data_IF_808348235348
#
_entry.id   IF_808348235348
#
_cell.length_a   1.000
_cell.length_b   1.000
_cell.length_c   1.000
_cell.angle_alpha   90.00
_cell.angle_beta   90.00
_cell.angle_gamma   90.00
#
_symmetry.space_group_name_H-M   'P 1'
#
loop_
_entity.id
_entity.type
_entity.pdbx_description
1 polymer ?
#
# COMPACT_ATOMS: atom_id res chain seq x y z
N UNK A 1 -20.68 -41.26 31.03
CA UNK A 1 -20.08 -43.28 31.13
C UNK A 1 -18.73 -43.65 30.79
N UNK A 2 -18.21 -44.57 30.58
CA UNK A 2 -16.91 -44.75 30.96
C UNK A 2 -16.25 -44.85 29.54
N UNK A 3 -16.72 -45.48 28.64
CA UNK A 3 -16.27 -45.50 27.65
C UNK A 3 -16.53 -43.74 26.83
N UNK A 4 -17.45 -43.15 26.94
CA UNK A 4 -17.71 -41.59 26.91
C UNK A 4 -16.31 -41.12 26.80
N UNK A 5 -16.01 -41.02 28.32
CA UNK A 5 -14.43 -40.57 28.63
C UNK A 5 -13.59 -41.60 28.30
N UNK A 6 -13.46 -42.22 27.88
CA UNK A 6 -12.26 -43.05 26.78
C UNK A 6 -11.92 -42.81 25.92
N UNK A 7 -13.29 -42.60 25.07
CA UNK A 7 -13.18 -41.65 23.77
C UNK A 7 -12.79 -40.39 23.86
N UNK A 8 -13.10 -39.35 24.56
CA UNK A 8 -12.73 -38.12 25.03
C UNK A 8 -10.94 -38.07 25.32
N UNK A 9 -10.85 -39.19 25.99
CA UNK A 9 -9.30 -38.77 26.23
C UNK A 9 -8.02 -39.19 25.38
N UNK A 10 -8.93 -40.25 24.18
CA UNK A 10 -8.11 -40.88 23.02
C UNK A 10 -8.22 -39.38 21.86
N UNK A 11 -9.00 -39.04 21.92
CA UNK A 11 -9.07 -37.31 21.02
C UNK A 11 -8.31 -36.66 21.65
N UNK A 12 -8.46 -36.48 22.91
CA UNK A 12 -7.49 -35.57 23.86
C UNK A 12 -5.87 -35.94 23.04
N UNK A 13 -5.82 -37.11 23.37
CA UNK A 13 -4.42 -37.48 23.36
C UNK A 13 -3.65 -37.76 21.80
N UNK A 14 -4.52 -37.84 20.70
CA UNK A 14 -4.37 -37.47 19.51
C UNK A 14 -4.28 -35.88 19.26
N UNK A 15 -5.37 -34.96 19.71
CA UNK A 15 -4.62 -33.75 19.19
C UNK A 15 -3.51 -33.39 19.93
N UNK A 16 -2.87 -33.36 21.50
CA UNK A 16 -2.14 -33.42 21.47
C UNK A 16 -0.43 -33.93 20.92
N UNK A 17 -0.95 -35.45 20.22
CA UNK A 17 0.23 -35.80 19.93
C UNK A 17 0.28 -35.01 18.49
N UNK A 18 -0.81 -33.99 17.72
CA UNK A 18 -0.80 -33.94 16.11
C UNK A 18 -0.30 -31.91 16.75
N UNK A 19 -0.40 -31.72 17.99
CA UNK A 19 0.48 -30.15 18.23
C UNK A 19 1.91 -30.39 18.74
N UNK A 20 2.32 -31.55 19.07
CA UNK A 20 3.73 -31.87 19.62
C UNK A 20 4.69 -31.92 18.40
N UNK A 21 3.58 -33.17 16.80
CA UNK A 21 4.53 -32.71 16.00
C UNK A 21 4.54 -31.74 15.01
N UNK A 22 3.79 -30.62 15.26
CA UNK A 22 3.48 -29.51 14.65
C UNK A 22 4.46 -28.21 15.22
N UNK A 23 4.71 -28.64 16.39
CA UNK A 23 5.32 -27.66 17.44
C UNK A 23 7.08 -28.27 17.33
N UNK A 24 7.38 -29.66 16.99
CA UNK A 24 8.75 -30.36 16.39
C UNK A 24 9.57 -29.65 15.55
N UNK A 25 10.55 -29.23 15.49
CA UNK A 25 11.50 -28.60 14.26
C UNK A 25 11.71 -30.34 13.35
N UNK A 26 11.47 -30.90 12.49
CA UNK A 26 11.92 -31.98 12.05
C UNK A 26 12.79 -31.67 10.55
N UNK A 27 13.31 -30.75 10.30
CA UNK A 27 14.22 -30.26 9.38
C UNK A 27 15.22 -31.35 9.80
N UNK A 28 15.68 -31.87 8.43
CA UNK A 28 17.23 -32.09 7.84
C UNK A 28 18.47 -31.60 7.14
N UNK A 29 19.60 -31.90 7.22
CA UNK A 29 20.45 -31.45 6.09
C UNK A 29 19.96 -30.72 5.03
N UNK A 30 19.58 -31.61 4.25
CA UNK A 30 18.48 -31.74 3.10
C UNK A 30 17.63 -30.41 2.98
N UNK A 31 16.76 -30.14 3.91
CA UNK A 31 15.68 -29.28 4.32
C UNK A 31 16.42 -27.79 4.48
N UNK A 32 17.65 -28.19 5.35
CA UNK A 32 18.17 -26.69 5.36
C UNK A 32 19.14 -26.18 4.18
N UNK A 33 19.68 -27.35 3.07
CA UNK A 33 20.13 -27.12 1.73
C UNK A 33 19.05 -26.14 0.87
N UNK A 34 18.27 -27.30 0.72
CA UNK A 34 17.02 -26.41 0.07
C UNK A 34 16.38 -24.75 0.75
N UNK A 35 16.52 -24.72 1.80
CA UNK A 35 16.18 -23.66 2.63
C UNK A 35 17.11 -22.32 2.03
N UNK A 36 18.42 -22.24 2.42
CA UNK A 36 19.71 -21.87 1.54
C UNK A 36 20.13 -21.43 0.47
N UNK A 37 19.63 -22.94 -0.70
CA UNK A 37 19.51 -22.75 -2.13
C UNK A 37 18.49 -21.79 -2.57
N UNK A 38 17.25 -21.68 -2.41
CA UNK A 38 15.91 -21.06 -2.10
C UNK A 38 16.42 -19.64 -2.00
N UNK A 39 17.11 -19.06 -0.78
CA UNK A 39 17.54 -17.77 -0.60
C UNK A 39 18.40 -17.45 -1.36
N UNK A 40 19.59 -18.03 -2.14
CA UNK A 40 20.43 -17.59 -2.99
C UNK A 40 19.64 -17.31 -3.98
N UNK A 41 18.52 -18.44 -4.55
CA UNK A 41 17.82 -18.02 -6.23
C UNK A 41 17.38 -16.45 -6.30
N UNK A 42 16.56 -16.77 -4.78
CA UNK A 42 15.67 -15.43 -4.88
C UNK A 42 16.51 -13.93 -4.32
N UNK A 43 17.80 -14.34 -3.70
CA UNK A 43 18.88 -12.80 -4.05
C UNK A 43 19.25 -12.56 -5.37
N UNK A 44 19.46 -13.82 -5.92
CA UNK A 44 19.72 -13.27 -7.53
C UNK A 44 18.90 -12.42 -7.82
N UNK A 45 17.64 -13.10 -8.00
CA UNK A 45 16.44 -12.71 -8.45
C UNK A 45 15.98 -11.02 -8.38
N UNK A 46 16.41 -10.74 -6.37
CA UNK A 46 16.12 -9.52 -6.27
C UNK A 46 17.30 -8.49 -7.32
N UNK A 47 18.53 -9.15 -7.22
CA UNK A 47 19.56 -8.64 -7.29
C UNK A 47 19.42 -7.92 -8.59
N UNK A 48 19.24 -8.81 -9.77
CA UNK A 48 18.96 -8.99 -10.77
C UNK A 48 17.69 -8.29 -11.69
N UNK A 49 16.75 -8.46 -11.12
CA UNK A 49 15.37 -8.05 -11.78
C UNK A 49 14.57 -6.88 -10.63
N UNK A 50 15.14 -6.75 -9.61
CA UNK A 50 13.88 -5.79 -8.93
C UNK A 50 14.71 -4.53 -8.59
N UNK A 51 16.08 -4.86 -8.39
CA UNK A 51 16.62 -3.84 -7.66
C UNK A 51 16.81 -2.45 -6.94
N UNK A 52 17.28 -1.39 -7.10
CA UNK A 52 16.84 -0.11 -6.79
C UNK A 52 15.84 0.21 -6.02
N UNK A 53 15.15 0.69 -5.23
CA UNK A 53 14.13 1.71 -5.43
C UNK A 53 13.87 3.14 -5.81
N UNK A 54 13.07 3.05 -6.42
CA UNK A 54 13.25 4.73 -7.07
C UNK A 54 11.28 5.55 -6.78
N UNK A 55 11.67 6.64 -5.98
CA UNK A 55 10.59 7.51 -6.12
C UNK A 55 10.34 8.33 -6.99
N UNK A 56 10.98 9.01 -7.48
CA UNK A 56 10.76 9.22 -9.23
C UNK A 56 10.17 7.99 -10.12
N UNK A 57 10.73 6.79 -10.13
CA UNK A 57 10.33 6.09 -11.13
C UNK A 57 9.00 5.61 -10.37
N UNK A 58 8.81 5.42 -9.35
CA UNK A 58 7.34 5.35 -8.82
C UNK A 58 6.03 6.68 -8.70
N UNK A 59 6.47 8.07 -9.23
CA UNK A 59 6.19 9.20 -9.44
C UNK A 59 5.55 8.98 -10.99
N UNK A 60 6.52 8.60 -11.67
CA UNK A 60 6.43 8.94 -13.30
C UNK A 60 5.39 7.90 -13.42
N UNK A 61 5.71 6.91 -12.99
CA UNK A 61 4.48 5.46 -13.91
C UNK A 61 3.25 5.89 -13.14
N UNK A 62 3.55 6.17 -11.74
CA UNK A 62 2.05 6.19 -11.44
C UNK A 62 1.12 7.70 -11.53
N UNK A 63 1.99 8.46 -12.05
CA UNK A 63 1.21 10.04 -13.21
C UNK A 63 0.85 9.57 -14.62
N UNK A 64 1.50 8.60 -15.01
CA UNK A 64 1.28 8.05 -16.27
C UNK A 64 -0.60 6.99 -16.63
N UNK A 65 -0.08 6.40 -15.54
CA UNK A 65 -1.54 5.51 -14.74
C UNK A 65 -2.42 5.98 -14.63
N UNK A 66 -2.66 7.12 -14.07
CA UNK A 66 -3.23 8.44 -13.36
C UNK A 66 -3.75 9.37 -14.74
N UNK A 67 -3.15 9.85 -15.59
CA UNK A 67 -3.50 10.71 -16.23
C UNK A 67 -4.42 9.97 -17.30
N UNK A 68 -4.08 8.75 -18.30
CA UNK A 68 -4.72 7.80 -18.71
C UNK A 68 -5.88 7.15 -18.06
N UNK A 69 -5.96 6.79 -16.80
CA UNK A 69 -7.28 6.63 -15.86
C UNK A 69 -8.59 7.61 -16.14
N UNK A 70 -7.98 9.21 -16.01
CA UNK A 70 -8.58 10.26 -15.82
C UNK A 70 -9.03 10.60 -17.32
N UNK A 71 -8.26 10.79 -18.40
CA UNK A 71 -8.60 10.83 -19.80
C UNK A 71 -10.09 9.36 -20.30
N UNK A 72 -9.89 8.32 -20.02
CA UNK A 72 -10.70 7.20 -19.72
C UNK A 72 -12.19 7.27 -19.32
N UNK A 73 -11.64 8.13 -18.07
CA UNK A 73 -13.35 8.25 -17.38
C UNK A 73 -13.90 9.29 -18.35
N UNK A 74 -13.39 10.50 -18.56
CA UNK A 74 -13.77 11.52 -19.54
C UNK A 74 -14.47 11.44 -20.45
N UNK A 75 -13.92 10.88 -21.02
CA UNK A 75 -14.27 9.72 -22.60
C UNK A 75 -15.55 8.94 -21.85
N UNK A 76 -15.59 8.50 -21.32
CA UNK A 76 -17.09 7.91 -21.04
C UNK A 76 -17.54 8.48 -20.62
N UNK A 77 -17.99 9.86 -20.01
CA UNK A 77 -18.58 10.74 -19.33
C UNK A 77 -19.22 11.92 -20.70
N UNK A 78 -18.47 11.38 -21.86
CA UNK A 78 -18.96 12.43 -23.60
C UNK A 78 -17.31 13.37 -23.51
N UNK A 79 -16.39 13.50 -22.99
CA UNK A 79 -15.41 14.26 -23.54
C UNK A 79 -15.04 13.29 -24.85
N UNK A 80 -14.66 14.23 -25.67
CA UNK A 80 -14.71 14.43 -27.12
C UNK A 80 -12.80 14.46 -27.40
N UNK A 81 -12.35 15.26 -26.70
CA UNK A 81 -10.88 15.56 -26.71
C UNK A 81 -10.08 14.46 -26.56
N UNK A 82 -8.55 14.61 -26.64
CA UNK A 82 -7.54 13.56 -25.93
C UNK A 82 -7.10 14.64 -25.25
N UNK A 83 -6.77 15.66 -24.88
CA UNK A 83 -5.89 15.72 -24.05
C UNK A 83 -6.20 15.95 -22.44
N UNK A 84 -5.37 16.04 -21.38
CA UNK A 84 -5.56 16.11 -20.59
C UNK A 84 -5.76 17.40 -19.75
N UNK A 85 -5.66 17.92 -20.09
CA UNK A 85 -6.30 18.85 -19.23
C UNK A 85 -7.53 19.81 -19.57
N UNK A 86 -7.83 19.16 -21.11
CA UNK A 86 -9.41 19.12 -21.42
C UNK A 86 -10.40 18.08 -20.35
N UNK A 87 -9.70 17.06 -20.77
CA UNK A 87 -10.21 15.78 -19.69
C UNK A 87 -10.98 16.65 -18.50
N UNK A 88 -9.47 16.84 -17.53
CA UNK A 88 -10.08 17.23 -16.58
C UNK A 88 -11.30 18.53 -16.12
N UNK A 89 -10.63 19.75 -16.92
CA UNK A 89 -11.69 20.49 -17.45
C UNK A 89 -13.34 20.12 -16.99
N UNK A 90 -13.35 19.01 -18.40
CA UNK A 90 -14.84 18.38 -18.76
C UNK A 90 -15.55 18.26 -17.25
N UNK A 91 -14.10 17.59 -16.54
CA UNK A 91 -14.90 16.82 -15.32
C UNK A 91 -15.31 17.72 -14.12
N UNK A 92 -14.24 18.91 -14.21
CA UNK A 92 -14.42 20.02 -12.76
C UNK A 92 -15.51 20.47 -13.05
N UNK A 93 -16.19 21.15 -14.32
CA UNK A 93 -17.45 21.76 -14.98
C UNK A 93 -18.29 20.59 -14.38
N UNK A 94 -18.50 19.50 -15.19
CA UNK A 94 -19.73 18.63 -15.04
C UNK A 94 -19.46 18.13 -13.49
N UNK A 95 -18.96 17.92 -12.87
CA UNK A 95 -19.31 16.95 -11.51
C UNK A 95 -18.82 18.05 -10.23
N UNK A 96 -19.05 19.74 -9.96
CA UNK A 96 -19.46 20.06 -9.32
C UNK A 96 -19.72 19.73 -7.89
N UNK A 97 -18.70 19.73 -6.79
CA UNK A 97 -19.18 19.67 -5.38
C UNK A 97 -19.52 20.79 -4.40
N UNK A 98 -20.59 20.47 -3.73
CA UNK A 98 -20.41 21.75 -2.75
C UNK A 98 -19.09 21.92 -1.90
N UNK A 99 -18.50 21.05 -1.77
CA UNK A 99 -16.69 21.95 -0.56
C UNK A 99 -16.01 22.53 -1.83
N UNK A 100 -16.08 22.56 -3.02
CA UNK A 100 -15.00 23.58 -4.16
C UNK A 100 -15.58 25.11 -3.24
N UNK A 101 -16.69 25.13 -2.55
CA UNK A 101 -17.02 26.58 -2.55
C UNK A 101 -16.15 26.90 -1.01
N UNK A 102 -15.95 25.99 -0.34
CA UNK A 102 -14.83 26.66 0.45
C UNK A 102 -13.36 26.40 0.48
N UNK A 103 -13.23 26.07 -0.90
CA UNK A 103 -11.47 26.33 -0.72
C UNK A 103 -11.00 27.04 -0.33
N UNK A 104 -11.36 28.39 -0.32
CA UNK A 104 -10.65 30.03 0.55
C UNK A 104 -10.60 29.29 1.95
N UNK A 105 -11.41 29.05 2.33
CA UNK A 105 -11.31 28.64 4.06
C UNK A 105 -10.16 27.74 4.37
N UNK A 106 -10.01 26.63 3.51
CA UNK A 106 -8.83 25.76 3.76
C UNK A 106 -7.70 25.92 2.84
N UNK A 107 -7.45 27.46 2.63
CA UNK A 107 -6.25 27.83 2.28
C UNK A 107 -5.76 28.15 0.70
N UNK A 108 -6.82 27.79 -0.24
CA UNK A 108 -6.88 27.56 -1.87
C UNK A 108 -5.71 26.49 -2.22
N UNK A 109 -6.23 27.13 -3.47
CA UNK A 109 -4.93 25.81 -4.44
C UNK A 109 -4.93 24.34 -4.04
N UNK A 110 -3.51 23.74 -3.96
CA UNK A 110 -3.80 22.69 -3.98
C UNK A 110 -3.72 22.39 -2.36
N UNK A 111 -3.57 23.37 -1.74
CA UNK A 111 -3.98 23.19 0.43
C UNK A 111 -5.63 22.93 0.98
N UNK A 112 -6.48 22.98 0.15
CA UNK A 112 -7.34 22.56 0.29
C UNK A 112 -7.65 20.99 0.08
N UNK A 113 -7.25 20.29 -1.24
CA UNK A 113 -7.17 18.81 -1.32
C UNK A 113 -6.14 18.69 -0.12
N UNK A 114 -5.23 19.11 0.70
CA UNK A 114 -4.52 18.40 1.61
C UNK A 114 -5.86 18.90 3.42
N UNK A 115 -6.25 19.70 3.22
CA UNK A 115 -7.12 20.14 4.08
C UNK A 115 -8.41 20.31 4.44
N UNK A 116 -9.31 20.02 3.16
CA UNK A 116 -10.78 19.66 3.19
C UNK A 116 -10.76 18.06 3.18
N UNK A 117 -11.42 17.57 3.98
CA UNK A 117 -11.56 16.08 4.03
C UNK A 117 -12.71 15.84 2.68
N UNK A 118 -13.66 16.37 2.37
CA UNK A 118 -14.53 15.89 1.28
C UNK A 118 -13.54 15.96 0.05
N UNK A 119 -12.42 15.67 -0.30
CA UNK A 119 -10.99 15.69 -0.97
C UNK A 119 -10.47 14.73 -0.76
N UNK A 120 -10.51 13.83 0.18
CA UNK A 120 -9.78 12.82 0.46
C UNK A 120 -10.71 11.77 -0.35
N UNK A 121 -9.59 10.88 -1.14
CA UNK A 121 -10.33 9.41 -1.68
C UNK A 121 -10.00 8.52 -0.25
N UNK A 122 -11.04 8.50 0.22
CA UNK A 122 -11.17 7.62 1.78
C UNK A 122 -12.60 7.64 1.73
N UNK A 123 -12.97 6.30 2.99
CA UNK A 123 -14.56 6.57 3.19
C UNK A 123 -14.92 7.40 3.84
N UNK A 124 -13.74 8.25 4.77
CA UNK A 124 -13.66 9.11 6.14
C UNK A 124 -14.70 10.43 4.80
N UNK A 125 -13.40 10.83 3.92
CA UNK A 125 -13.84 11.56 2.81
C UNK A 125 -15.19 11.45 2.32
N UNK A 126 -15.79 10.33 2.03
CA UNK A 126 -17.14 10.82 1.39
C UNK A 126 -17.97 10.26 2.11
N UNK A 127 -17.85 10.09 3.82
CA UNK A 127 -18.73 10.79 4.60
C UNK A 127 -18.93 12.24 5.32
N UNK A 128 -17.94 13.00 4.95
CA UNK A 128 -18.00 14.38 5.17
C UNK A 128 -18.45 15.00 3.72
N UNK A 129 -18.13 14.59 2.47
CA UNK A 129 -19.06 15.14 1.69
C UNK A 129 -20.10 14.53 1.41
N UNK A 130 -20.63 14.01 1.49
CA UNK A 130 -22.06 13.49 2.05
C UNK A 130 -22.66 14.12 3.32
N UNK A 131 -21.91 14.08 4.54
CA UNK A 131 -21.89 15.38 5.33
C UNK A 131 -22.58 16.72 5.14
N UNK A 132 -21.73 17.30 4.10
CA UNK A 132 -21.79 18.59 4.06
C UNK A 132 -22.98 19.03 3.02
N UNK A 133 -23.73 18.00 2.25
CA UNK A 133 -24.87 17.80 1.82
C UNK A 133 -26.20 17.97 2.82
N UNK A 134 -26.49 17.92 3.56
CA UNK A 134 -27.01 17.67 4.77
C UNK A 134 -27.38 18.89 6.04
N UNK A 135 -25.41 19.54 6.13
CA UNK A 135 -25.34 20.01 6.85
C UNK A 135 -24.84 21.40 6.39
N UNK A 136 -24.74 21.85 5.34
CA UNK A 136 -24.21 23.20 4.38
C UNK A 136 -22.84 23.51 5.23
N UNK A 137 -22.28 22.97 5.62
CA UNK A 137 -20.54 22.81 6.62
C UNK A 137 -19.42 21.91 5.64
N UNK A 138 -18.43 22.36 5.24
CA UNK A 138 -17.42 21.38 4.85
C UNK A 138 -16.49 21.50 6.40
N UNK A 139 -15.84 19.97 6.19
CA UNK A 139 -15.19 19.63 7.67
C UNK A 139 -13.22 19.23 6.77
N UNK A 140 -12.67 19.75 7.80
CA UNK A 140 -11.45 19.91 7.44
C UNK A 140 -10.71 20.59 8.81
N UNK A 141 -9.23 20.35 8.32
CA UNK A 141 -8.07 21.30 9.26
C UNK A 141 -7.66 22.28 9.11
N UNK A 142 -7.50 23.25 9.62
CA UNK A 142 -6.86 24.89 9.51
C UNK A 142 -5.44 24.96 9.33
N UNK A 143 -4.77 25.72 9.03
CA UNK A 143 -3.25 25.95 9.19
C UNK A 143 -2.41 25.13 9.80
N UNK A 144 -3.02 25.10 11.44
CA UNK A 144 -2.34 24.68 12.36
C UNK A 144 -2.35 23.27 12.68
N UNK A 145 -3.16 22.49 11.87
CA UNK A 145 -3.88 21.02 11.84
C UNK A 145 -4.51 20.60 12.54
N UNK A 146 -6.19 21.92 13.51
CA UNK A 146 -7.01 21.74 14.10
C UNK A 146 -7.92 21.28 13.43
N UNK A 147 -8.92 20.27 13.66
CA UNK A 147 -10.03 20.36 13.01
C UNK A 147 -10.82 22.22 12.89
N UNK A 148 -11.57 21.77 11.78
CA UNK A 148 -12.45 23.17 11.55
C UNK A 148 -13.33 22.85 10.70
N UNK A 149 -14.93 23.64 10.65
CA UNK A 149 -15.68 23.61 9.82
C UNK A 149 -16.04 25.15 9.17
N UNK A 150 -16.29 24.88 8.33
CA UNK A 150 -16.62 26.11 7.15
C UNK A 150 -17.99 25.87 6.78
N UNK A 151 -18.54 27.10 7.00
CA UNK A 151 -19.79 27.11 7.20
C UNK A 151 -20.22 27.46 5.39
N UNK A 152 -21.10 26.82 4.53
CA UNK A 152 -21.35 27.32 3.11
C UNK A 152 -22.40 28.66 3.27
N UNK A 153 -22.31 29.51 2.36
CA UNK A 153 -23.33 30.57 2.37
C UNK A 153 -24.77 29.82 1.53
N UNK A 154 -25.79 30.71 1.26
CA UNK A 154 -27.15 30.14 0.84
C UNK A 154 -27.12 30.41 -0.79
N UNK A 155 -26.02 31.27 -1.48
CA UNK A 155 -26.00 31.70 -3.04
C UNK A 155 -24.63 30.12 -3.03
N UNK A 156 -24.02 30.19 -2.52
CA UNK A 156 -23.07 28.81 -2.68
C UNK A 156 -23.05 27.32 -2.54
N UNK A 157 -24.81 27.14 -2.75
CA UNK A 157 -25.22 25.99 -3.31
C UNK A 157 -25.20 25.51 -4.19
N UNK A 158 -24.17 23.79 -4.56
CA UNK A 158 -23.88 23.21 -5.15
C UNK A 158 -24.43 21.81 -4.61
N UNK A 159 -25.88 21.56 -3.77
CA UNK A 159 -26.09 20.27 -3.42
C UNK A 159 -26.99 19.53 -4.24
N UNK A 160 -26.69 18.26 -4.48
CA UNK A 160 -27.19 17.41 -5.59
C UNK A 160 -27.95 16.65 -5.01
N UNK A 161 -29.29 16.56 -5.97
CA UNK A 161 -30.70 15.97 -5.28
C UNK A 161 -31.75 16.95 -4.12
N UNK A 162 -33.29 16.71 -4.53
CA UNK A 162 -33.85 17.47 -3.96
C UNK A 162 -34.71 16.84 -2.61
N UNK A 163 -34.10 14.96 -2.47
CA UNK A 163 -34.63 14.67 -1.85
C UNK A 163 -33.44 13.46 -0.89
N UNK A 164 -33.53 13.51 0.10
CA UNK A 164 -32.12 12.04 1.07
C UNK A 164 -31.71 11.08 0.01
N UNK A 165 -32.71 10.15 -0.65
CA UNK A 165 -31.94 9.57 -1.23
C UNK A 165 -31.19 9.83 -2.52
N UNK A 166 -31.76 10.82 -3.05
CA UNK A 166 -31.10 11.38 -4.19
C UNK A 166 -29.85 12.62 -3.99
N UNK A 167 -29.95 12.70 -2.97
CA UNK A 167 -28.54 13.81 -2.67
C UNK A 167 -27.66 12.39 -1.80
N UNK A 168 -27.71 11.40 -1.65
CA UNK A 168 -27.11 10.14 -1.09
C UNK A 168 -26.54 9.67 -2.77
N UNK A 169 -27.41 9.45 -3.55
CA UNK A 169 -26.82 8.72 -4.85
C UNK A 169 -25.73 9.58 -5.43
N UNK A 170 -26.51 10.81 -6.32
CA UNK A 170 -25.98 11.90 -6.88
C UNK A 170 -24.93 12.68 -6.19
N UNK A 171 -24.98 12.80 -4.83
CA UNK A 171 -23.62 13.42 -4.14
C UNK A 171 -22.61 11.89 -3.91
N UNK A 172 -22.88 10.69 -4.14
CA UNK A 172 -21.87 9.84 -4.49
C UNK A 172 -21.28 9.46 -5.34
N UNK A 173 -21.74 9.92 -6.54
CA UNK A 173 -21.37 9.70 -7.76
C UNK A 173 -20.79 11.13 -8.20
N UNK A 174 -21.22 12.56 -7.96
CA UNK A 174 -20.33 13.62 -7.96
C UNK A 174 -19.49 13.41 -7.79
N UNK A 175 -18.97 13.26 -6.83
CA UNK A 175 -17.76 13.45 -5.18
C UNK A 175 -17.06 12.60 -6.18
N UNK A 176 -17.46 11.14 -6.73
CA UNK A 176 -16.05 9.95 -7.34
C UNK A 176 -15.99 10.93 -8.93
N UNK A 177 -16.93 11.07 -9.34
CA UNK A 177 -15.90 11.79 -10.68
C UNK A 177 -15.54 13.16 -10.40
N UNK A 178 -15.79 13.94 -9.30
CA UNK A 178 -15.12 15.20 -9.10
C UNK A 178 -13.41 14.92 -8.42
N UNK A 179 -13.37 13.44 -7.37
CA UNK A 179 -12.36 12.99 -6.73
C UNK A 179 -11.54 12.67 -8.84
N UNK A 180 -11.86 12.18 -9.50
CA UNK A 180 -11.35 11.82 -10.96
C UNK A 180 -10.78 12.85 -11.24
N UNK A 181 -11.26 14.28 -11.27
CA UNK A 181 -10.97 15.22 -12.02
C UNK A 181 -9.49 15.71 -10.99
N UNK A 182 -9.45 15.53 -9.82
CA UNK A 182 -8.37 16.22 -9.03
C UNK A 182 -7.38 15.32 -8.98
N UNK A 183 -7.57 14.29 -8.87
CA UNK A 183 -6.42 13.07 -8.98
C UNK A 183 -5.11 13.62 -9.63
N UNK A 184 -4.90 14.16 -10.87
CA UNK A 184 -4.17 14.74 -12.27
C UNK A 184 -3.62 16.10 -11.44
N UNK A 185 -4.17 16.56 -10.94
CA UNK A 185 -4.13 17.49 -10.70
C UNK A 185 -4.62 19.06 -11.12
N UNK A 186 -4.82 20.20 -11.28
CA UNK A 186 -6.01 21.04 -11.46
C UNK A 186 -5.76 20.92 -13.23
N UNK A 187 -6.52 21.23 -13.95
CA UNK A 187 -6.91 21.52 -15.68
C UNK A 187 -5.56 23.08 -16.00
N UNK A 188 -5.67 24.15 -15.00
CA UNK A 188 -4.68 25.20 -14.89
C UNK A 188 -3.34 24.40 -15.06
N UNK A 189 -2.98 24.16 -13.84
CA UNK A 189 -1.52 23.53 -13.55
C UNK A 189 -1.22 22.54 -15.08
N UNK A 190 -1.95 21.93 -15.25
CA UNK A 190 -1.65 20.82 -16.83
C UNK A 190 -1.57 21.96 -17.51
N UNK A 191 -1.91 22.71 -17.55
CA UNK A 191 -2.11 23.37 -19.28
C UNK A 191 -0.65 24.32 -18.73
N UNK A 192 0.02 24.83 -17.88
CA UNK A 192 1.07 25.61 -17.44
C UNK A 192 2.10 24.51 -17.32
N UNK A 193 2.44 23.50 -17.38
CA UNK A 193 3.21 22.13 -17.16
C UNK A 193 3.70 21.78 -18.75
N UNK A 194 2.40 22.43 -19.45
CA UNK A 194 2.79 21.54 -20.61
C UNK A 194 3.30 20.04 -21.11
N UNK A 195 4.52 19.97 -21.81
CA UNK A 195 5.00 18.54 -21.62
C UNK A 195 5.83 18.35 -20.08
N UNK A 196 6.40 19.20 -19.54
CA UNK A 196 7.01 18.67 -18.46
C UNK A 196 5.83 18.09 -17.00
N UNK A 197 6.23 16.94 -17.24
CA UNK A 197 5.06 16.39 -16.26
C UNK A 197 5.21 16.98 -14.86
N UNK A 198 6.93 17.05 -14.07
CA UNK A 198 7.62 17.16 -13.24
C UNK A 198 6.68 18.87 -12.84
N UNK A 199 6.55 19.81 -13.65
CA UNK A 199 5.64 20.97 -13.14
C UNK A 199 4.51 20.96 -13.53
N UNK A 200 3.86 19.73 -13.14
CA UNK A 200 2.40 18.93 -13.13
C UNK A 200 1.80 20.32 -11.09
N UNK A 201 1.24 20.28 -10.91
CA UNK A 201 0.87 20.93 -9.68
C UNK A 201 0.50 19.39 -9.05
N UNK A 202 0.22 19.98 -7.63
CA UNK A 202 0.18 18.44 -6.66
C UNK A 202 -1.16 18.22 -6.70
N UNK A 203 -1.45 16.94 -6.97
CA UNK A 203 -3.53 16.59 -7.01
C UNK A 203 -3.86 16.12 -5.58
N UNK A 204 -4.69 15.55 -5.61
CA UNK A 204 -5.11 15.05 -4.30
C UNK A 204 -4.37 14.31 -3.41
N UNK A 205 -4.36 14.42 -1.86
CA UNK A 205 -3.53 12.97 -0.94
C UNK A 205 -4.14 11.64 -1.87
N UNK A 206 -3.10 10.67 -1.78
CA UNK A 206 -3.27 9.47 -2.15
C UNK A 206 -4.44 8.78 -0.04
N UNK A 207 -5.08 7.87 -0.28
CA UNK A 207 -5.85 7.82 0.76
C UNK A 207 -4.85 7.18 2.26
N UNK A 208 -3.49 6.78 2.28
CA UNK A 208 -2.82 6.75 2.99
C UNK A 208 -2.57 7.76 3.74
N UNK A 209 -1.95 9.03 3.06
CA UNK A 209 -1.66 10.48 3.35
C UNK A 209 -3.30 11.29 3.45
N UNK A 210 -4.14 10.74 3.15
CA UNK A 210 -5.36 11.69 3.62
C UNK A 210 -5.73 10.90 4.71
N UNK A 211 -5.65 9.47 5.37
CA UNK A 211 -6.30 8.95 6.30
C UNK A 211 -5.14 9.43 7.56
N UNK A 212 -4.07 9.79 7.11
CA UNK A 212 -2.57 10.70 8.38
C UNK A 212 -2.99 11.69 8.37
N UNK A 213 -3.96 12.97 7.61
CA UNK A 213 -4.19 14.10 7.96
C UNK A 213 -5.55 13.80 9.17
N UNK A 214 -6.55 12.86 8.33
CA UNK A 214 -8.00 12.68 9.02
C UNK A 214 -7.06 12.95 10.75
N UNK A 215 -6.21 11.67 10.67
CA UNK A 215 -5.81 11.47 12.31
C UNK A 215 -5.39 12.46 13.12
N UNK A 216 -4.46 13.09 12.07
CA UNK A 216 -3.50 13.98 12.81
C UNK A 216 -4.49 15.40 13.41
N UNK A 217 -5.84 15.56 12.75
CA UNK A 217 -6.85 16.61 13.40
C UNK A 217 -7.05 16.18 14.79
N UNK A 218 -7.14 14.72 15.58
CA UNK A 218 -7.53 14.47 16.54
C UNK A 218 -6.91 14.82 17.71
N UNK A 219 -7.60 15.01 18.88
CA UNK A 219 -6.80 15.58 20.26
C UNK A 219 -5.34 14.88 20.41
N UNK A 220 -5.37 14.10 20.29
CA UNK A 220 -4.15 13.35 20.71
C UNK A 220 -2.93 13.76 20.27
N UNK A 221 -2.52 14.16 19.19
CA UNK A 221 -2.06 14.91 18.82
C UNK A 221 -1.21 16.52 19.06
N UNK A 222 -0.97 16.70 20.78
CA UNK A 222 -0.77 17.75 21.24
C UNK A 222 0.82 18.79 20.51
N UNK A 223 1.59 17.82 20.49
CA UNK A 223 2.80 18.80 19.82
C UNK A 223 2.65 19.46 19.32
N UNK A 224 3.40 21.04 19.58
CA UNK A 224 3.10 21.97 18.26
C UNK A 224 4.37 22.78 18.41
N UNK A 225 5.06 23.15 17.46
CA UNK A 225 5.87 24.26 17.03
C UNK A 225 6.21 25.48 17.67
N UNK A 226 7.31 26.22 17.56
CA UNK A 226 6.73 27.90 18.22
C UNK A 226 5.73 28.65 17.46
N UNK A 227 5.18 28.39 16.37
CA UNK A 227 4.10 29.15 15.71
C UNK A 227 2.82 28.59 16.17
N UNK A 228 2.81 27.37 16.70
CA UNK A 228 1.41 27.09 17.39
C UNK A 228 0.85 25.67 16.54
N UNK A 229 1.69 25.86 15.53
CA UNK A 229 1.55 24.98 14.82
C UNK A 229 1.33 23.31 15.27
N UNK A 230 0.66 22.11 14.81
CA UNK A 230 0.90 20.93 14.90
C UNK A 230 2.07 20.39 13.86
N UNK A 231 3.22 19.53 15.21
CA UNK A 231 4.17 19.45 14.24
C UNK A 231 3.94 18.19 13.22
N UNK A 232 2.90 17.52 13.23
CA UNK A 232 2.43 16.01 12.26
C UNK A 232 1.94 17.02 11.23
N UNK A 233 1.05 18.19 11.80
CA UNK A 233 0.77 18.58 10.23
C UNK A 233 1.79 19.58 8.96
N UNK A 234 2.64 19.81 10.01
CA UNK A 234 3.86 20.78 8.89
C UNK A 234 4.42 19.71 8.83
N UNK A 235 4.47 18.25 8.82
CA UNK A 235 5.44 17.24 8.17
C UNK A 235 4.39 16.65 7.22
N UNK A 236 3.20 16.10 7.35
CA UNK A 236 2.58 15.77 6.37
C UNK A 236 2.53 16.91 4.99
N UNK A 237 2.35 18.23 5.28
CA UNK A 237 2.35 19.16 4.25
C UNK A 237 3.66 19.52 3.74
N UNK A 238 4.70 19.46 4.22
CA UNK A 238 5.65 19.20 3.73
C UNK A 238 6.46 17.90 2.49
N UNK A 239 5.39 16.96 3.36
CA UNK A 239 5.57 15.68 2.63
C UNK A 239 4.63 15.39 1.02
N UNK A 240 3.56 16.11 1.06
CA UNK A 240 2.60 16.33 0.10
C UNK A 240 3.41 17.38 -0.85
N UNK A 241 3.64 18.72 -0.44
CA UNK A 241 4.54 19.40 -1.05
C UNK A 241 5.65 19.68 -2.11
N UNK A 242 6.72 17.86 -1.66
CA UNK A 242 7.94 17.49 -2.04
C UNK A 242 9.04 18.03 -1.72
N UNK A 243 8.39 19.13 -0.53
CA UNK A 243 9.95 19.81 0.15
C UNK A 243 10.62 18.73 1.34
N UNK A 244 10.14 17.30 1.35
CA UNK A 244 10.70 16.08 2.72
C UNK A 244 11.48 15.86 1.88
N UNK A 245 11.05 15.05 0.33
CA UNK A 245 11.21 13.85 -0.39
C UNK A 245 11.89 14.33 -1.80
N UNK A 246 11.74 15.78 -1.94
CA UNK A 246 11.57 16.11 -3.45
C UNK A 246 11.04 15.67 -4.52
N UNK A 247 10.41 15.07 -4.17
CA UNK A 247 9.02 14.32 -4.88
C UNK A 247 8.06 14.89 -4.04
N UNK A 248 6.55 15.13 -4.79
CA UNK A 248 5.38 15.23 -4.81
C UNK A 248 5.05 13.64 -3.77
N UNK A 249 3.97 13.87 -2.74
CA UNK A 249 3.40 13.21 -2.21
C UNK A 249 1.48 13.04 -2.17
N UNK A 250 1.49 12.50 -3.40
CA UNK A 250 0.05 12.87 -3.81
C UNK A 250 -0.67 10.84 -4.57
N UNK A 251 -2.05 10.56 -4.52
CA UNK A 251 -2.07 9.67 -4.78
C UNK A 251 -1.44 8.90 -5.81
N UNK A 252 -0.69 9.77 -7.48
CA UNK A 252 0.51 9.25 -7.94
C UNK A 252 1.50 8.60 -7.80
N UNK A 253 2.34 9.19 -7.03
CA UNK A 253 3.30 8.81 -5.81
C UNK A 253 2.90 7.64 -4.90
N UNK A 254 1.73 7.66 -4.36
CA UNK A 254 1.22 6.79 -3.40
C UNK A 254 1.06 5.27 -4.56
N UNK A 255 -0.07 5.18 -5.56
CA UNK A 255 0.12 4.46 -6.68
C UNK A 255 1.44 3.85 -7.09
N UNK A 256 2.52 4.15 -7.45
CA UNK A 256 3.84 4.22 -7.95
C UNK A 256 4.66 3.73 -6.85
N UNK A 257 4.44 4.01 -5.39
CA UNK A 257 5.26 2.87 -4.38
C UNK A 257 4.41 1.71 -3.87
N UNK A 258 3.30 1.67 -4.61
CA UNK A 258 2.44 0.35 -4.10
C UNK A 258 3.36 -1.07 -5.08
N UNK A 259 3.10 -0.17 -6.72
CA UNK A 259 3.67 -1.06 -7.60
C UNK A 259 5.36 -1.59 -6.89
N UNK A 260 6.20 -0.21 -6.59
CA UNK A 260 7.51 -0.97 -6.52
C UNK A 260 7.99 -1.20 -5.00
N UNK A 261 6.76 -1.52 -4.27
CA UNK A 261 6.78 -2.40 -2.79
C UNK A 261 6.74 -3.63 -3.48
N UNK A 262 5.28 -3.79 -4.47
CA UNK A 262 4.95 -5.01 -5.43
C UNK A 262 5.90 -5.88 -5.93
N UNK A 263 7.25 -4.87 -6.89
CA UNK A 263 7.89 -5.58 -7.04
C UNK A 263 9.19 -6.34 -6.38
N UNK A 264 9.55 -5.67 -4.94
CA UNK A 264 10.16 -5.93 -4.14
C UNK A 264 9.59 -7.07 -3.42
N UNK A 265 8.10 -7.54 -3.73
CA UNK A 265 7.37 -8.70 -3.01
C UNK A 265 8.00 -9.96 -4.11
N UNK A 266 8.12 -9.50 -5.24
CA UNK A 266 8.66 -11.02 -6.31
C UNK A 266 9.46 -11.78 -5.45
N UNK A 267 11.12 -11.14 -5.19
CA UNK A 267 11.88 -12.36 -4.50
C UNK A 267 11.58 -13.19 -3.61
N UNK A 268 10.65 -12.55 -2.54
CA UNK A 268 10.49 -13.39 -1.28
C UNK A 268 8.95 -13.88 -1.69
N UNK A 269 7.86 -13.75 -2.92
CA UNK A 269 7.09 -14.63 -2.93
C UNK A 269 7.72 -16.21 -3.35
N UNK A 270 9.01 -16.14 -4.45
CA UNK A 270 9.68 -16.66 -5.03
C UNK A 270 10.45 -17.87 -3.93
N UNK A 271 10.90 -17.31 -2.94
CA UNK A 271 11.08 -18.06 -1.58
C UNK A 271 10.17 -18.92 -0.67
N UNK A 272 9.23 -17.77 -0.77
CA UNK A 272 8.59 -18.59 -0.16
C UNK A 272 7.83 -19.75 -0.76
N UNK A 273 7.61 -19.84 -2.22
CA UNK A 273 7.26 -20.86 -3.26
C UNK A 273 8.42 -21.84 -3.03
N UNK A 274 9.38 -21.53 -3.13
CA UNK A 274 10.80 -22.48 -3.36
C UNK A 274 10.50 -23.94 -2.13
N UNK A 275 10.21 -23.12 -1.21
CA UNK A 275 10.44 -23.68 0.08
C UNK A 275 9.26 -24.42 0.48
N UNK A 276 8.53 -23.32 0.31
CA UNK A 276 7.18 -24.92 0.90
C UNK A 276 6.54 -25.49 -0.25
N UNK A 277 6.84 -25.81 -1.38
CA UNK A 277 6.55 -26.80 -2.75
C UNK A 277 7.88 -27.75 -2.12
N UNK A 278 8.69 -27.53 -1.91
CA UNK A 278 9.81 -28.72 -1.68
C UNK A 278 9.31 -29.14 -0.60
N UNK A 279 9.28 -28.47 0.09
CA UNK A 279 8.78 -29.00 1.88
C UNK A 279 7.56 -30.84 1.41
N UNK A 280 6.66 -29.95 0.95
CA UNK A 280 5.15 -30.51 0.08
C UNK A 280 5.86 -31.55 -0.30
N UNK A 281 6.23 -31.87 -1.54
CA UNK A 281 7.22 -32.85 -2.01
C UNK A 281 7.75 -33.54 -1.62
N UNK A 282 8.76 -33.26 -0.72
CA UNK A 282 9.40 -34.19 -0.35
C UNK A 282 8.67 -34.52 1.21
N UNK A 283 7.87 -34.19 1.96
CA UNK A 283 6.99 -34.71 2.32
C UNK A 283 5.98 -36.08 2.23
N UNK A 284 5.70 -35.76 1.25
CA UNK A 284 4.50 -36.22 0.08
C UNK A 284 5.38 -37.73 -0.18
N UNK A 285 6.11 -37.92 -0.85
CA UNK A 285 7.06 -39.19 -1.02
C UNK A 285 7.75 -39.70 0.01
N UNK A 286 7.83 -38.87 1.16
CA UNK A 286 8.06 -39.72 2.64
C UNK A 286 6.38 -40.65 3.07
N UNK A 287 5.42 -39.82 3.22
CA UNK A 287 4.57 -40.14 3.24
C UNK A 287 3.87 -41.44 2.13
N UNK A 288 3.73 -41.36 1.36
CA UNK A 288 4.23 -42.18 -0.39
C UNK A 288 4.98 -43.95 -0.01
N UNK A 289 5.90 -43.76 0.28
CA UNK A 289 7.14 -44.62 0.77
C UNK A 289 6.93 -45.33 2.40
N UNK A 290 6.47 -44.42 3.25
CA UNK A 290 6.45 -45.03 4.54
C UNK A 290 5.01 -45.98 4.54
N UNK A 291 4.12 -45.30 3.98
CA UNK A 291 2.63 -46.19 3.86
C UNK A 291 2.23 -46.62 2.91
N UNK A 292 3.27 -46.89 1.98
CA UNK A 292 3.85 -48.25 0.53
C UNK A 292 2.40 -48.17 -0.15
N UNK A 293 2.40 -46.73 -0.54
CA UNK A 293 1.18 -46.02 -1.66
C UNK A 293 1.51 -47.01 -2.80
N UNK A 294 0.98 -47.53 -3.63
CA UNK A 294 0.82 -48.07 -4.96
C UNK A 294 0.18 -47.67 -6.08
N UNK A 295 -1.31 -47.70 -5.48
CA UNK A 295 -2.23 -47.39 -6.07
C UNK A 295 -3.10 -46.02 -5.80
N UNK A 296 -3.76 -45.49 -6.55
CA UNK A 296 -4.70 -44.44 -6.62
C UNK A 296 -5.41 -44.36 -5.36
N UNK A 297 -6.15 -45.14 -4.97
CA UNK A 297 -7.55 -45.56 -4.07
C UNK A 297 -6.56 -45.59 -2.55
N UNK A 298 -5.00 -45.85 -2.49
CA UNK A 298 -4.32 -45.70 -1.30
C UNK A 298 -4.36 -44.15 -0.48
N UNK A 299 -4.12 -42.82 -1.88
CA UNK A 299 -3.86 -41.66 -0.78
C UNK A 299 -4.65 -41.44 -0.30
N UNK A 300 -5.58 -42.21 0.04
CA UNK A 300 -6.55 -41.94 1.48
C UNK A 300 -5.78 -42.18 2.66
N UNK A 301 -4.60 -43.04 2.36
CA UNK A 301 -3.79 -43.68 4.03
C UNK A 301 -3.13 -42.25 3.93
N UNK A 302 -2.37 -41.30 3.07
CA UNK A 302 -1.88 -39.85 3.18
C UNK A 302 -2.34 -39.37 4.75
N UNK A 303 -1.40 -38.93 5.48
CA UNK A 303 -1.49 -37.96 6.82
C UNK A 303 -1.25 -36.66 5.79
N UNK A 304 -2.49 -35.88 4.96
CA UNK A 304 -2.08 -34.39 4.44
C UNK A 304 -1.64 -33.48 5.77
N UNK A 305 -1.74 -33.41 6.50
CA UNK A 305 -1.24 -32.91 8.02
C UNK A 305 -0.11 -32.76 7.99
N UNK A 306 0.58 -33.69 7.94
CA UNK A 306 2.21 -33.82 8.04
C UNK A 306 3.04 -33.53 6.65
N UNK A 307 2.12 -33.82 5.67
CA UNK A 307 2.55 -32.83 4.17
C UNK A 307 2.22 -31.45 4.18
N UNK A 308 1.33 -30.59 5.18
CA UNK A 308 0.85 -29.54 4.58
C UNK A 308 2.21 -28.29 5.13
N UNK A 309 2.77 -27.64 4.11
CA UNK A 309 3.93 -26.69 4.21
C UNK A 309 3.08 -25.07 4.82
N UNK A 310 2.68 -25.55 6.00
CA UNK A 310 1.89 -24.31 6.61
C UNK A 310 2.02 -24.77 8.47
N UNK A 311 2.24 -24.15 9.06
CA UNK A 311 1.11 -24.41 10.75
C UNK A 311 2.12 -25.37 11.30
N UNK A 312 3.54 -25.15 10.44
CA UNK A 312 5.05 -26.31 11.83
C UNK A 312 6.04 -25.58 11.64
N UNK A 313 6.51 -26.00 12.78
CA UNK A 313 7.60 -25.66 13.13
C UNK A 313 8.97 -26.23 11.80
N UNK A 314 8.92 -26.76 11.55
CA UNK A 314 10.03 -27.40 10.48
C UNK A 314 9.82 -25.96 9.12
N UNK A 315 8.37 -25.74 8.44
CA UNK A 315 8.67 -24.85 7.92
C UNK A 315 8.86 -23.45 8.20
N UNK A 316 8.67 -23.23 9.61
CA UNK A 316 8.96 -21.63 10.27
C UNK A 316 10.36 -22.04 9.91
N UNK A 317 11.06 -22.95 10.68
CA UNK A 317 12.68 -22.71 10.59
C UNK A 317 13.49 -22.83 9.07
N UNK A 318 12.90 -23.73 8.36
CA UNK A 318 13.20 -23.50 6.95
C UNK A 318 12.96 -22.20 6.07
N UNK A 319 12.02 -21.65 6.31
CA UNK A 319 11.71 -20.14 5.68
C UNK A 319 12.47 -18.99 7.02
N UNK A 320 12.76 -19.00 7.83
CA UNK A 320 14.11 -18.18 9.06
C UNK A 320 15.19 -18.52 8.34
N UNK A 321 16.05 -19.73 8.06
CA UNK A 321 17.21 -19.60 7.22
C UNK A 321 16.95 -19.42 5.67
N UNK A 322 16.00 -19.69 4.89
CA UNK A 322 15.55 -19.09 2.99
C UNK A 322 15.82 -17.52 3.48
N UNK A 323 14.95 -17.00 4.24
CA UNK A 323 14.68 -15.34 4.42
C UNK A 323 15.72 -14.47 4.97
N UNK A 324 16.57 -15.29 6.09
CA UNK A 324 18.17 -14.71 6.32
C UNK A 324 19.01 -14.70 5.34
N UNK A 325 18.92 -15.89 4.67
CA UNK A 325 19.72 -16.27 3.77
C UNK A 325 19.77 -15.05 2.51
N UNK A 326 18.41 -14.57 1.63
CA UNK A 326 17.80 -13.96 0.80
C UNK A 326 18.81 -12.70 1.37
N UNK A 327 17.76 -12.25 2.74
CA UNK A 327 18.50 -10.92 3.33
C UNK A 327 19.58 -10.39 3.20
N UNK A 328 20.49 -11.37 3.74
CA UNK A 328 22.13 -11.21 3.47
C UNK A 328 22.33 -10.81 2.12
N UNK A 329 22.51 -11.63 1.27
CA UNK A 329 22.51 -11.23 0.03
C UNK A 329 22.04 -10.16 -0.77
N UNK A 330 20.76 -9.75 -0.16
CA UNK A 330 20.09 -8.37 -0.38
C UNK A 330 21.13 -7.29 -0.07
N UNK A 331 21.28 -7.39 1.06
CA UNK A 331 22.28 -6.43 1.92
C UNK A 331 23.55 -6.17 1.74
N UNK A 332 24.33 -7.47 1.15
CA UNK A 332 25.30 -7.56 0.62
C UNK A 332 25.80 -6.65 -1.22
N UNK A 333 24.42 -7.36 -1.89
CA UNK A 333 24.49 -6.65 -2.97
C UNK A 333 24.52 -4.97 -2.98
N UNK A 334 23.23 -4.44 -2.24
CA UNK A 334 22.92 -3.16 -1.78
C UNK A 334 24.29 -2.16 -1.16
N UNK A 335 25.06 -3.21 -0.41
CA UNK A 335 26.27 -2.13 -0.05
C UNK A 335 27.45 -1.97 -0.55
N UNK A 336 27.43 -3.47 -1.80
CA UNK A 336 28.74 -3.10 -2.65
C UNK A 336 28.24 -2.10 -3.83
N UNK A 337 27.14 -2.10 -4.15
CA UNK A 337 26.62 -1.02 -5.05
C UNK A 337 26.30 0.61 -4.74
N UNK A 338 26.15 0.28 -3.80
CA UNK A 338 26.15 1.44 -2.69
C UNK A 338 27.49 2.15 -2.47
N UNK A 339 28.76 1.67 -2.82
CA UNK A 339 30.02 1.99 -2.17
C UNK A 339 30.40 2.15 -3.79
N UNK A 340 30.05 2.01 -4.82
CA UNK A 340 30.35 1.75 -6.11
C UNK A 340 29.64 3.01 -6.82
N UNK A 341 28.67 2.97 -6.43
CA UNK A 341 28.05 3.48 -7.03
C UNK A 341 28.33 5.86 -6.70
N UNK A 342 28.85 5.75 -5.21
CA UNK A 342 28.75 6.60 -4.57
C UNK A 342 30.51 7.42 -4.68
N UNK A 343 31.38 6.13 -5.35
CA UNK A 343 32.89 6.34 -5.44
C UNK A 343 33.17 6.37 -4.29
N UNK A 344 32.91 5.55 -3.02
CA UNK A 344 33.45 5.66 -1.90
C UNK A 344 32.82 5.85 -0.84
N UNK A 345 33.33 5.34 0.48
CA UNK A 345 32.25 6.35 1.51
C UNK A 345 32.21 7.01 1.99
N UNK A 346 30.74 7.78 2.04
CA UNK A 346 30.27 9.61 1.94
C UNK A 346 28.71 8.74 2.67
N UNK A 347 28.45 10.20 2.63
CA UNK A 347 26.82 10.84 3.03
C UNK A 347 26.05 10.01 1.98
N UNK A 348 25.97 10.29 0.88
CA UNK A 348 25.43 9.41 -0.52
C UNK A 348 25.52 8.28 -0.79
N UNK A 349 26.36 7.15 0.10
CA UNK A 349 26.48 5.75 0.07
C UNK A 349 25.53 5.37 1.00
N UNK A 350 25.04 6.19 2.16
CA UNK A 350 23.66 5.29 2.68
C UNK A 350 22.63 5.85 2.26
N UNK A 351 22.54 6.89 1.79
CA UNK A 351 21.40 6.71 0.88
C UNK A 351 21.40 5.55 -0.15
N UNK A 352 22.22 5.95 -0.92
CA UNK A 352 22.15 4.65 -2.03
C UNK A 352 21.78 3.45 -1.69
N UNK A 353 22.49 2.95 -0.08
CA UNK A 353 22.32 1.92 0.55
C UNK A 353 20.79 1.43 0.86
N UNK A 354 20.46 2.46 1.82
CA UNK A 354 18.82 2.43 1.79
C UNK A 354 17.68 2.23 0.70
N UNK A 355 18.31 2.92 -0.10
CA UNK A 355 17.10 2.78 -1.46
C UNK A 355 17.45 1.46 -2.44
N UNK A 356 18.45 1.06 -2.01
CA UNK A 356 18.98 -0.79 -2.84
C UNK A 356 18.27 -2.01 -1.52
N UNK A 357 17.89 -1.32 -0.54
CA UNK A 357 17.77 -2.73 0.53
C UNK A 357 16.10 -3.09 -0.13
N UNK A 358 15.91 -4.41 -0.41
CA UNK A 358 14.40 -4.84 -0.36
C UNK A 358 13.64 -4.97 1.13
N UNK A 359 13.23 -3.91 1.20
CA UNK A 359 12.15 -3.65 2.50
C UNK A 359 11.31 -4.63 2.87
N UNK A 360 10.99 -5.05 1.66
CA UNK A 360 10.26 -6.19 2.25
C UNK A 360 10.80 -7.36 2.48
N UNK A 361 11.75 -7.52 1.83
CA UNK A 361 12.94 -9.30 2.27
C UNK A 361 13.16 -8.94 3.93
N UNK A 362 13.42 -7.95 4.17
CA UNK A 362 13.99 -7.56 5.84
C UNK A 362 12.73 -7.70 6.72
N UNK A 363 11.69 -7.05 6.12
CA UNK A 363 10.35 -7.13 7.13
C UNK A 363 9.52 -8.65 7.03
N UNK A 364 9.98 -9.52 6.20
CA UNK A 364 9.58 -10.32 6.18
C UNK A 364 10.47 -11.61 6.48
N UNK A 365 12.13 -11.04 6.93
CA UNK A 365 13.06 -12.00 7.65
C UNK A 365 12.38 -11.68 9.46
N UNK A 366 12.70 -10.28 9.75
CA UNK A 366 12.04 -9.79 11.12
C UNK A 366 11.06 -10.41 11.45
N UNK A 367 9.88 -10.91 10.59
CA UNK A 367 8.70 -11.54 11.02
C UNK A 367 8.71 -13.32 11.41
N UNK A 368 9.88 -13.66 10.54
CA UNK A 368 10.51 -15.01 10.47
C UNK A 368 11.24 -15.44 11.91
N UNK A 369 12.19 -14.81 12.37
CA UNK A 369 13.05 -14.87 13.60
C UNK A 369 11.96 -14.79 14.76
#
# INVERSE_FOLDING_TARGET
>A
DVDEKLALIEDKITELNTDIERLTNHADGIDYMIAVASGIVSGIVDSIFVGEFSLERANDWGTEKINNFVKKIAKSQGYEGDDLAGAVSFLEDKYKIAADKATNGFGGGTQHHLRDFSHHPTPIGLAFSMLTQFTKNVYGTNSNGEFMVVKLEEDDLYLIGENIKEKFIFGTIYWFFHMVSDIAGSSTSIRKAGNDKRNIGTGLPGPLLSLLIELSALPIFKKRDKDGKKEISIWLNKLFNGTLLGEKFDLRTEIGIAREVGRQSIPVMLNECIVRSFYFIRRLFEEIRDKGIKKFKDLKKIDWRKTAPFNNRTIVRMMTIATGTFTAIDLADAGIRAVINSGGFNPETLRNFILRVNFVGVGRFAIAV
#
